data_IF_602991338988
#
_entry.id   IF_602991338988
#
_cell.length_a   1.000
_cell.length_b   1.000
_cell.length_c   1.000
_cell.angle_alpha   90.00
_cell.angle_beta   90.00
_cell.angle_gamma   90.00
#
_symmetry.space_group_name_H-M   'P 1'
#
loop_
_entity.id
_entity.type
_entity.pdbx_description
1 polymer ?
#
# COMPACT_ATOMS: atom_id res chain seq x y z
N UNK A 1 -3.62 3.07 -12.91
CA UNK A 1 -4.83 3.92 -13.06
C UNK A 1 -5.60 2.33 -13.55
N UNK A 2 -6.88 2.23 -13.46
CA UNK A 2 -7.50 0.76 -13.83
C UNK A 2 -8.68 1.35 -14.74
N UNK A 3 -9.17 1.27 -15.75
CA UNK A 3 -9.93 1.93 -16.96
C UNK A 3 -10.99 0.54 -17.31
N UNK A 4 -11.98 1.20 -17.48
CA UNK A 4 -13.39 0.37 -18.12
C UNK A 4 -13.09 0.49 -19.61
N UNK A 5 -12.11 -1.11 -19.85
CA UNK A 5 -12.24 -1.36 -21.42
C UNK A 5 -13.03 -1.88 -22.35
N UNK A 6 -14.54 -1.85 -21.77
CA UNK A 6 -15.31 -1.98 -22.51
C UNK A 6 -16.12 -0.68 -23.02
N UNK A 7 -15.96 0.37 -22.02
CA UNK A 7 -15.66 1.93 -22.59
C UNK A 7 -14.72 2.04 -23.92
N UNK A 8 -13.84 2.16 -23.35
CA UNK A 8 -13.10 2.48 -24.42
C UNK A 8 -13.17 2.11 -25.62
N UNK A 9 -13.37 0.69 -25.90
CA UNK A 9 -13.77 -0.42 -27.22
C UNK A 9 -14.80 0.20 -27.63
N UNK A 10 -16.08 0.16 -27.03
CA UNK A 10 -17.21 0.38 -27.61
C UNK A 10 -17.54 1.93 -27.99
N UNK A 11 -17.13 3.03 -27.06
CA UNK A 11 -17.79 4.36 -27.08
C UNK A 11 -16.42 5.10 -27.62
N UNK A 12 -15.11 4.58 -27.71
CA UNK A 12 -13.33 5.12 -27.70
C UNK A 12 -13.84 6.27 -26.78
N UNK A 13 -14.53 6.32 -25.20
CA UNK A 13 -14.29 6.83 -24.15
C UNK A 13 -13.08 6.05 -22.85
N UNK A 14 -12.35 7.09 -22.66
CA UNK A 14 -11.35 6.93 -21.91
C UNK A 14 -11.84 6.76 -20.10
N UNK A 15 -12.95 6.11 -19.28
CA UNK A 15 -13.46 5.94 -18.17
C UNK A 15 -12.38 5.60 -17.30
N UNK A 16 -12.06 6.35 -15.87
CA UNK A 16 -11.31 5.45 -15.12
C UNK A 16 -12.12 4.90 -13.74
N UNK A 17 -11.48 3.64 -13.54
CA UNK A 17 -13.00 3.21 -12.34
C UNK A 17 -11.83 3.11 -11.31
N UNK A 18 -10.60 3.18 -11.26
CA UNK A 18 -9.82 2.96 -10.04
C UNK A 18 -8.06 3.69 -10.50
N UNK A 19 -7.64 3.90 -9.42
CA UNK A 19 -6.24 4.24 -9.63
C UNK A 19 -5.63 4.19 -8.40
N UNK A 20 -4.11 4.00 -8.39
CA UNK A 20 -3.30 4.57 -7.16
C UNK A 20 -1.99 4.72 -7.78
N UNK A 21 -1.26 4.99 -6.32
CA UNK A 21 -0.22 5.79 -6.64
C UNK A 21 1.29 5.03 -5.73
N UNK A 22 2.17 4.92 -6.25
CA UNK A 22 3.41 4.11 -5.76
C UNK A 22 4.58 4.87 -5.88
N UNK A 23 5.25 4.57 -4.68
CA UNK A 23 6.50 5.75 -4.79
C UNK A 23 7.18 4.47 -3.52
N UNK A 24 8.41 5.63 -3.61
CA UNK A 24 9.77 4.51 -2.82
C UNK A 24 9.81 5.61 -1.90
N UNK A 25 9.70 4.79 -0.60
CA UNK A 25 9.66 6.04 0.88
C UNK A 25 10.88 4.66 1.66
N UNK A 26 11.75 5.51 2.26
CA UNK A 26 12.48 5.14 3.60
C UNK A 26 11.77 4.85 4.77
N UNK A 27 11.71 4.01 5.10
CA UNK A 27 10.68 3.66 6.76
C UNK A 27 12.01 3.50 7.95
N UNK A 28 12.05 4.65 8.89
CA UNK A 28 12.40 4.55 9.83
C UNK A 28 12.22 3.68 10.92
N UNK A 29 13.26 2.81 10.78
CA UNK A 29 12.59 1.07 11.99
C UNK A 29 13.73 1.40 13.37
N UNK A 30 14.01 2.82 13.62
CA UNK A 30 15.04 2.97 14.59
C UNK A 30 14.38 2.85 15.74
N UNK A 31 13.21 3.23 16.51
CA UNK A 31 12.27 3.45 16.92
C UNK A 31 11.49 2.05 17.60
N UNK A 32 11.37 1.06 16.82
CA UNK A 32 10.74 0.10 16.89
C UNK A 32 11.78 -1.46 17.37
N UNK A 33 11.29 -1.87 18.58
CA UNK A 33 11.70 -2.79 19.27
C UNK A 33 12.25 -4.05 18.36
N UNK A 34 13.35 -4.44 19.01
CA UNK A 34 14.27 -5.79 17.82
C UNK A 34 13.05 -6.94 17.78
N UNK A 35 11.97 -7.24 18.89
CA UNK A 35 10.44 -8.11 18.40
C UNK A 35 9.95 -7.62 17.38
N UNK A 36 9.37 -6.58 16.87
CA UNK A 36 8.73 -6.06 16.35
C UNK A 36 9.65 -6.15 14.76
N UNK A 37 11.04 -5.52 14.67
CA UNK A 37 11.68 -5.39 13.03
C UNK A 37 12.29 -6.97 12.78
N UNK A 38 12.13 -8.04 13.87
CA UNK A 38 11.98 -9.43 13.70
C UNK A 38 11.03 -9.69 12.88
N UNK A 39 9.43 -9.50 13.05
CA UNK A 39 8.12 -9.79 12.37
C UNK A 39 8.24 -8.86 11.29
N UNK A 40 8.38 -7.77 10.87
CA UNK A 40 8.52 -6.59 10.05
C UNK A 40 9.88 -6.76 9.08
N UNK A 41 10.96 -6.87 9.07
CA UNK A 41 12.07 -7.55 8.20
C UNK A 41 12.72 -8.42 8.27
N UNK A 42 11.79 -9.58 8.65
CA UNK A 42 12.56 -11.03 8.35
C UNK A 42 13.48 -11.14 8.65
N UNK A 43 14.33 -11.85 7.40
CA UNK A 43 15.62 -12.63 7.56
C UNK A 43 16.58 -11.03 6.45
N UNK A 44 16.13 -10.04 6.95
CA UNK A 44 17.02 -8.97 6.31
C UNK A 44 18.58 -8.60 6.70
N UNK A 45 19.10 -8.72 6.03
CA UNK A 45 20.60 -8.36 6.46
C UNK A 45 20.78 -7.41 7.17
N UNK A 46 21.67 -7.61 8.22
CA UNK A 46 22.07 -6.53 9.25
C UNK A 46 20.94 -5.86 10.34
N UNK A 47 19.95 -6.44 9.97
CA UNK A 47 18.11 -6.07 10.27
C UNK A 47 18.66 -5.28 12.24
N UNK A 48 18.98 -5.79 12.62
CA UNK A 48 18.81 -5.12 14.58
C UNK A 48 19.56 -4.13 14.50
N UNK A 49 20.79 -3.65 13.79
CA UNK A 49 21.06 -2.82 13.37
C UNK A 49 20.51 -1.16 12.56
N UNK A 50 19.64 -1.71 11.87
CA UNK A 50 19.42 -0.53 11.00
C UNK A 50 18.18 0.37 11.77
N UNK A 51 18.61 1.70 10.79
CA UNK A 51 18.06 3.00 11.51
C UNK A 51 16.86 3.30 10.21
N UNK A 52 16.71 2.57 9.41
CA UNK A 52 15.84 3.04 7.76
C UNK A 52 15.91 1.60 7.19
N UNK A 53 14.84 1.41 6.31
CA UNK A 53 14.81 0.17 5.36
C UNK A 53 13.91 1.15 3.98
N UNK A 54 14.39 0.48 2.84
CA UNK A 54 13.28 1.06 1.50
C UNK A 54 12.17 0.19 1.49
N UNK A 55 11.24 1.27 0.92
CA UNK A 55 10.12 0.45 1.35
C UNK A 55 9.17 0.82 -0.01
N UNK A 56 7.81 -0.24 -0.41
CA UNK A 56 7.19 0.71 -1.58
C UNK A 56 6.03 0.83 -1.15
N UNK A 57 5.81 2.23 -0.85
CA UNK A 57 4.70 3.29 -0.43
C UNK A 57 3.27 3.31 -1.50
N UNK A 58 2.36 2.84 -0.63
CA UNK A 58 1.01 2.81 -1.06
C UNK A 58 0.58 4.27 -0.99
N UNK A 59 0.85 5.14 -1.91
CA UNK A 59 0.57 6.75 -1.40
C UNK A 59 -0.98 7.12 -1.08
N UNK A 60 -1.78 6.65 -2.01
CA UNK A 60 -3.43 6.55 -2.69
C UNK A 60 -4.26 5.76 -3.25
N UNK A 61 -5.14 5.18 -2.85
CA UNK A 61 -5.69 4.00 -3.21
C UNK A 61 -7.37 4.22 -3.49
N UNK A 62 -8.14 4.62 -4.94
CA UNK A 62 -9.64 5.25 -5.09
C UNK A 62 -9.78 4.41 -5.82
N UNK A 63 -11.27 4.28 -5.65
CA UNK A 63 -12.38 3.95 -7.11
C UNK A 63 -13.46 5.67 -7.02
N UNK A 64 -13.15 5.30 -8.64
CA UNK A 64 -14.12 6.78 -8.99
C UNK A 64 -15.81 6.47 -8.83
N UNK A 65 -16.20 7.60 -8.29
CA UNK A 65 -17.68 7.09 -7.46
C UNK A 65 -19.08 6.72 -8.70
N UNK A 66 -18.67 6.91 -9.67
CA UNK A 66 -19.29 6.18 -10.78
C UNK A 66 -19.51 4.56 -10.72
N UNK A 67 -18.83 4.07 -9.84
CA UNK A 67 -18.50 2.90 -9.78
C UNK A 67 -18.68 1.87 -8.30
N UNK A 68 -19.29 0.80 -8.20
CA UNK A 68 -19.51 0.39 -6.98
C UNK A 68 -18.65 -0.54 -6.71
N UNK A 69 -18.51 -0.88 -5.36
CA UNK A 69 -17.65 -1.80 -4.81
C UNK A 69 -17.88 -3.67 -5.62
N UNK A 70 -19.31 -4.08 -6.64
CA UNK A 70 -19.24 -4.89 -7.18
C UNK A 70 -18.76 -4.73 -8.22
N UNK A 71 -18.89 -3.54 -9.33
CA UNK A 71 -18.27 -3.64 -10.44
C UNK A 71 -16.46 -3.69 -9.92
N UNK A 72 -15.70 -3.31 -8.95
CA UNK A 72 -14.49 -3.32 -9.03
C UNK A 72 -14.49 -3.05 -7.03
N UNK A 73 -14.15 -4.22 -6.23
CA UNK A 73 -13.78 -4.17 -4.90
C UNK A 73 -12.31 -3.44 -4.73
N UNK A 74 -12.13 -3.01 -2.75
CA UNK A 74 -11.13 -2.42 -2.77
C UNK A 74 -10.02 -3.60 -2.43
N UNK A 75 -10.20 -4.91 -2.64
CA UNK A 75 -9.54 -5.54 -2.73
C UNK A 75 -8.61 -5.69 -3.80
N UNK A 76 -9.69 -6.28 -4.96
CA UNK A 76 -9.07 -6.16 -6.64
C UNK A 76 -8.11 -4.76 -6.56
N UNK A 77 -8.57 -3.63 -6.85
CA UNK A 77 -7.79 -2.64 -6.69
C UNK A 77 -6.60 -2.63 -6.12
N UNK A 78 -6.70 -3.11 -5.01
CA UNK A 78 -5.27 -3.72 -3.72
C UNK A 78 -4.33 -4.42 -4.37
N UNK A 79 -4.97 -5.69 -4.82
CA UNK A 79 -4.11 -6.76 -6.06
C UNK A 79 -3.75 -6.14 -7.16
N UNK A 80 -4.33 -5.38 -8.10
CA UNK A 80 -3.38 -4.70 -8.59
C UNK A 80 -2.56 -3.92 -8.39
N UNK A 81 -2.42 -2.98 -7.48
CA UNK A 81 -1.26 -2.22 -6.50
C UNK A 81 -0.20 -3.09 -6.46
N UNK A 82 -0.45 -4.62 -5.84
CA UNK A 82 0.47 -5.17 -5.94
C UNK A 82 1.26 -6.29 -7.12
N UNK A 83 0.77 -5.78 -8.10
CA UNK A 83 1.07 -6.76 -8.77
C UNK A 83 2.00 -5.81 -9.55
N UNK A 84 1.53 -4.83 -9.40
CA UNK A 84 2.30 -3.48 -9.95
C UNK A 84 3.79 -2.78 -9.13
N UNK A 85 3.61 -3.37 -7.86
CA UNK A 85 4.89 -3.41 -6.81
C UNK A 85 5.69 -4.25 -6.85
N UNK A 86 5.38 -5.65 -7.22
CA UNK A 86 5.66 -6.58 -7.68
C UNK A 86 6.56 -6.55 -8.70
N UNK A 87 5.90 -5.98 -10.03
CA UNK A 87 7.21 -5.74 -11.25
C UNK A 87 7.80 -4.70 -10.87
N UNK A 88 8.07 -3.87 -9.77
CA UNK A 88 8.74 -2.82 -9.65
C UNK A 88 9.96 -3.62 -8.71
N UNK A 89 9.58 -4.02 -7.76
CA UNK A 89 10.79 -4.78 -6.90
C UNK A 89 11.62 -5.83 -7.51
N UNK A 90 11.33 -6.21 -8.85
CA UNK A 90 12.14 -7.15 -9.08
C UNK A 90 13.51 -6.24 -10.33
N UNK A 91 12.80 -5.10 -9.95
CA UNK A 91 13.87 -3.45 -11.01
C UNK A 91 15.06 -3.23 -10.00
N UNK A 92 14.08 -2.46 -8.81
CA UNK A 92 14.53 -1.89 -7.90
C UNK A 92 14.92 -2.45 -6.58
N UNK A 93 14.67 -3.56 -6.15
CA UNK A 93 14.19 -4.63 -4.88
C UNK A 93 13.42 -4.07 -3.71
N UNK A 94 13.76 -4.59 -3.08
CA UNK A 94 12.61 -4.39 -1.75
C UNK A 94 11.47 -5.49 -1.65
N UNK A 95 11.29 -5.40 -0.63
CA UNK A 95 10.10 -6.35 -0.13
C UNK A 95 8.49 -6.34 0.43
N UNK A 96 8.96 -4.93 1.57
CA UNK A 96 8.41 -4.32 2.50
C UNK A 96 7.19 -3.41 1.91
N UNK A 97 6.01 -3.18 2.08
CA UNK A 97 4.94 -2.46 1.47
C UNK A 97 4.24 -1.58 2.69
N UNK A 98 4.46 -0.21 2.62
CA UNK A 98 3.82 0.65 3.49
C UNK A 98 2.83 1.66 3.19
N UNK A 99 1.56 1.59 3.87
CA UNK A 99 0.81 3.02 3.89
C UNK A 99 0.38 3.57 4.80
N UNK A 100 0.03 4.97 4.47
CA UNK A 100 -0.57 5.38 6.08
C UNK A 100 -1.89 5.62 5.26
N UNK A 101 -3.36 4.91 6.70
CA UNK A 101 -3.96 5.64 6.48
C UNK A 101 -5.09 6.26 7.36
N UNK A 102 -5.96 6.83 7.35
CA UNK A 102 -6.94 7.33 8.40
C UNK A 102 -7.41 6.15 9.40
N UNK A 103 -7.36 6.27 10.91
CA UNK A 103 -7.82 5.42 11.77
C UNK A 103 -9.47 4.25 11.32
N UNK A 104 -10.07 5.34 11.00
CA UNK A 104 -11.33 4.74 10.55
C UNK A 104 -11.66 3.75 9.29
N UNK A 105 -10.18 4.08 8.71
CA UNK A 105 -10.33 2.83 7.27
C UNK A 105 -9.08 2.14 7.65
N UNK A 106 -8.43 1.96 9.01
CA UNK A 106 -7.51 0.63 9.23
C UNK A 106 -8.84 -0.34 9.53
N UNK A 107 -9.79 0.01 10.44
CA UNK A 107 -10.66 -1.00 10.77
C UNK A 107 -11.69 -1.22 10.43
N UNK A 108 -11.50 -0.46 9.20
CA UNK A 108 -12.61 -0.67 8.21
C UNK A 108 -12.56 -1.55 6.24
N UNK A 109 -11.51 -1.49 6.91
CA UNK A 109 -11.05 -2.26 5.16
C UNK A 109 -9.05 -2.92 5.29
N UNK A 110 -7.99 -2.03 5.79
CA UNK A 110 -6.67 -2.50 5.81
C UNK A 110 -6.40 -3.93 6.69
N UNK A 111 -7.13 -3.62 8.03
CA UNK A 111 -6.81 -4.42 8.89
C UNK A 111 -7.41 -6.12 8.21
N UNK A 112 -8.18 -6.07 7.54
CA UNK A 112 -8.60 -7.49 6.94
C UNK A 112 -8.16 -7.74 5.59
N UNK A 113 -7.80 -6.64 5.68
CA UNK A 113 -6.33 -6.69 4.13
C UNK A 113 -4.76 -7.42 4.98
N UNK A 114 -4.87 -8.09 6.22
CA UNK A 114 -3.69 -8.13 6.88
C UNK A 114 -2.40 -7.11 6.82
N UNK A 115 -2.90 -6.01 7.37
CA UNK A 115 -2.05 -4.76 7.21
C UNK A 115 -1.87 -4.71 8.67
N UNK A 116 -1.08 -4.34 9.14
CA UNK A 116 -0.28 -4.14 10.64
C UNK A 116 0.06 -2.73 11.24
N UNK A 117 -0.59 -2.39 12.18
CA UNK A 117 0.15 -0.79 12.76
C UNK A 117 1.49 -1.45 13.01
N UNK A 118 2.66 0.07 12.37
CA UNK A 118 3.76 -0.30 12.83
C UNK A 118 4.23 0.56 13.91
N UNK A 119 3.60 1.33 14.45
CA UNK A 119 3.57 2.15 15.61
C UNK A 119 2.02 2.39 16.16
N UNK A 120 1.64 2.32 17.52
CA UNK A 120 0.52 2.15 18.07
C UNK A 120 -0.55 3.74 17.86
N UNK A 121 0.52 4.50 18.14
CA UNK A 121 -0.18 6.00 17.94
C UNK A 121 0.05 6.37 16.64
N UNK A 122 -0.83 7.67 16.49
CA UNK A 122 -0.69 8.23 14.91
C UNK A 122 0.18 8.90 14.80
N UNK A 123 0.43 9.11 13.54
CA UNK A 123 1.81 10.33 12.86
C UNK A 123 1.64 11.62 13.16
N UNK A 124 2.51 12.75 12.60
CA UNK A 124 2.30 14.10 12.57
C UNK A 124 0.75 14.79 11.50
N UNK A 125 0.48 13.36 10.76
CA UNK A 125 -0.53 13.89 10.13
C UNK A 125 -1.86 13.40 10.62
N UNK A 126 -1.70 12.53 11.72
CA UNK A 126 -3.24 12.10 12.18
C UNK A 126 -3.47 11.14 11.09
N UNK A 127 -2.41 9.94 10.85
CA UNK A 127 -2.50 8.69 10.01
C UNK A 127 -1.90 7.27 10.90
N UNK A 128 -2.35 6.83 10.94
CA UNK A 128 -1.45 5.15 10.97
C UNK A 128 -0.35 4.68 9.99
N UNK A 129 0.59 4.01 10.43
CA UNK A 129 1.64 3.46 9.62
C UNK A 129 1.14 2.08 9.32
N UNK A 130 1.25 1.60 8.11
CA UNK A 130 1.18 0.06 8.19
C UNK A 130 2.21 -0.73 7.39
#
# INVERSE_FOLDING_TARGET
MIIDSDKLRDNKELCVVAYFTIAQKSLDVSAISKKKKRKVLGEYPGRDGLGSVPTSLIGQLGRCDDYTSEDLSGEQILNECYHSISIAAQIVGGNIIVLECRECMYAKFYEGQHFKKLYDDLNDKNLYTL
#
